data_IF_696329830601
#
_entry.id   IF_696329830601
#
_cell.length_a   1.000
_cell.length_b   1.000
_cell.length_c   1.000
_cell.angle_alpha   90.00
_cell.angle_beta   90.00
_cell.angle_gamma   90.00
#
_symmetry.space_group_name_H-M   'P 1'
#
loop_
_entity.id
_entity.type
_entity.pdbx_description
1 polymer ?
#
# COMPACT_ATOMS: atom_id res chain seq x y z
N UNK A 1 15.46 22.36 7.36
CA UNK A 1 14.10 21.52 7.78
C UNK A 1 14.07 20.17 7.11
N UNK A 2 14.02 19.41 8.11
CA UNK A 2 14.23 17.90 7.45
C UNK A 2 12.87 17.65 6.69
N UNK A 3 13.13 16.98 5.19
CA UNK A 3 12.24 16.79 4.20
C UNK A 3 11.18 16.20 4.71
N UNK A 4 9.93 15.97 4.98
CA UNK A 4 8.97 15.40 5.22
C UNK A 4 8.40 14.33 4.74
N UNK A 5 8.13 13.22 5.48
CA UNK A 5 7.71 11.87 4.57
C UNK A 5 6.52 11.30 4.47
N UNK A 6 6.11 11.08 3.40
CA UNK A 6 5.17 10.23 2.98
C UNK A 6 5.11 8.68 2.63
N UNK A 7 4.41 7.72 3.58
CA UNK A 7 4.90 6.32 3.41
C UNK A 7 3.41 5.83 3.16
N UNK A 8 3.66 5.10 2.10
CA UNK A 8 2.70 4.36 1.73
C UNK A 8 2.70 2.60 1.74
N UNK A 9 1.57 2.40 2.55
CA UNK A 9 1.16 0.73 2.38
C UNK A 9 0.41 0.35 1.50
N UNK A 10 0.92 -0.15 0.50
CA UNK A 10 0.16 -0.73 -1.12
C UNK A 10 -0.22 -2.28 -0.85
N UNK A 11 -1.10 -2.44 -1.34
CA UNK A 11 -1.43 -3.93 -1.27
C UNK A 11 -3.26 -4.42 -1.49
N UNK A 12 -3.51 -5.11 -2.39
CA UNK A 12 -4.59 -5.81 -2.45
C UNK A 12 -5.50 -6.34 -0.50
N UNK A 13 -6.66 -6.21 -0.70
CA UNK A 13 -7.66 -6.44 0.39
C UNK A 13 -7.35 -8.08 0.72
N UNK A 14 -6.25 -8.40 2.11
CA UNK A 14 -6.37 -9.82 2.26
C UNK A 14 -4.87 -9.99 2.29
N UNK A 15 -4.18 -9.07 1.68
CA UNK A 15 -2.22 -9.00 1.67
C UNK A 15 -1.66 -9.03 2.97
N UNK A 16 -1.99 -8.23 3.72
CA UNK A 16 -1.71 -8.08 4.72
C UNK A 16 -0.72 -6.92 5.32
N UNK A 17 -1.21 -5.63 4.66
CA UNK A 17 -0.57 -4.58 4.95
C UNK A 17 -1.09 -3.73 6.50
N UNK A 18 -1.84 -3.68 7.20
CA UNK A 18 -2.42 -3.87 7.97
C UNK A 18 -1.35 -4.59 9.17
N UNK A 19 -1.64 -5.99 9.24
CA UNK A 19 -0.57 -6.31 10.03
C UNK A 19 1.29 -6.32 9.95
N UNK A 20 1.72 -5.80 8.61
CA UNK A 20 2.73 -5.44 8.28
C UNK A 20 3.12 -4.25 8.79
N UNK A 21 1.95 -3.40 9.19
CA UNK A 21 2.03 -1.65 9.25
C UNK A 21 2.15 -2.52 11.13
N UNK A 22 1.92 -2.97 11.66
CA UNK A 22 1.96 -2.98 13.14
C UNK A 22 3.24 -4.24 13.41
N UNK A 23 3.81 -5.00 12.66
CA UNK A 23 5.73 -5.57 12.89
C UNK A 23 6.77 -4.38 13.15
N UNK A 24 6.45 -3.29 12.53
CA UNK A 24 6.97 -2.11 12.81
C UNK A 24 8.59 -2.74 12.02
N UNK A 25 8.64 -3.62 11.12
CA UNK A 25 9.74 -3.65 9.98
C UNK A 25 9.89 -3.14 9.28
N UNK A 26 9.09 -2.24 8.72
CA UNK A 26 8.89 -1.09 7.51
C UNK A 26 9.80 0.50 8.74
N UNK A 27 10.15 0.27 10.05
CA UNK A 27 10.73 1.54 10.27
C UNK A 27 12.24 1.05 10.44
N UNK A 28 13.13 2.35 10.08
CA UNK A 28 14.59 2.27 9.31
C UNK A 28 14.85 3.22 10.48
N UNK A 29 16.11 3.71 10.17
CA UNK A 29 16.81 5.06 10.74
C UNK A 29 16.29 6.59 10.34
N UNK A 30 16.35 6.27 8.96
CA UNK A 30 15.35 7.35 8.06
C UNK A 30 13.90 7.88 8.20
N UNK A 31 13.20 6.76 8.92
CA UNK A 31 11.79 7.48 9.41
C UNK A 31 11.83 8.15 10.37
N UNK A 32 10.51 9.05 9.75
CA UNK A 32 10.46 9.93 11.19
C UNK A 32 9.46 8.98 12.56
N UNK A 33 10.34 9.86 13.91
CA UNK A 33 9.64 9.14 14.85
C UNK A 33 7.64 9.02 14.72
N UNK A 34 7.25 10.33 14.82
CA UNK A 34 5.80 10.16 14.38
C UNK A 34 5.57 10.56 12.80
N UNK A 35 4.52 10.13 12.72
CA UNK A 35 3.72 10.03 11.37
C UNK A 35 2.15 9.64 11.68
N UNK A 36 1.82 10.91 11.14
CA UNK A 36 0.13 10.70 10.99
C UNK A 36 -0.40 9.37 10.04
N UNK A 37 -1.21 8.67 11.18
CA UNK A 37 -1.86 7.43 10.24
C UNK A 37 -3.12 7.56 9.79
N UNK A 38 -3.39 7.51 8.73
CA UNK A 38 -4.27 7.73 7.78
C UNK A 38 -4.47 6.30 7.23
N UNK A 39 -6.11 5.87 7.24
CA UNK A 39 -6.35 4.06 7.10
C UNK A 39 -8.27 4.32 7.48
N UNK A 40 -8.40 4.16 6.07
CA UNK A 40 -10.16 4.77 5.78
C UNK A 40 -10.81 3.34 6.58
N UNK A 41 -10.44 2.49 6.52
CA UNK A 41 -10.95 1.09 7.62
C UNK A 41 -10.68 1.39 9.25
N UNK A 42 -9.87 2.13 9.68
CA UNK A 42 -9.42 2.51 11.30
C UNK A 42 -10.26 4.24 11.06
N UNK A 43 -10.70 5.05 10.69
CA UNK A 43 -11.62 6.04 10.18
C UNK A 43 -13.10 5.91 10.58
N UNK A 44 -12.98 4.41 9.63
CA UNK A 44 -14.58 4.15 10.07
C UNK A 44 -15.32 3.94 11.18
N UNK A 45 -14.36 3.13 11.88
CA UNK A 45 -14.35 2.80 13.56
C UNK A 45 -14.17 4.04 14.45
N UNK A 46 -13.34 4.75 14.08
CA UNK A 46 -12.81 6.13 15.03
C UNK A 46 -14.22 7.23 14.91
N UNK A 47 -14.67 7.22 13.97
CA UNK A 47 -16.55 8.48 13.48
C UNK A 47 -17.38 7.20 13.83
N UNK A 48 -17.57 6.48 14.95
CA UNK A 48 -18.54 5.31 15.00
C UNK A 48 -19.20 4.60 13.84
N UNK A 49 -18.73 4.58 12.67
CA UNK A 49 -19.31 3.91 11.56
C UNK A 49 -19.34 2.28 11.68
N UNK A 50 -20.04 1.82 10.86
CA UNK A 50 -20.10 0.26 10.73
C UNK A 50 -19.56 0.33 9.44
N UNK A 51 -18.07 -0.81 9.40
CA UNK A 51 -17.77 -1.23 8.54
C UNK A 51 -18.30 -1.94 7.08
N UNK A 52 -19.30 -2.05 7.74
CA UNK A 52 -20.41 -3.31 6.52
C UNK A 52 -21.13 -1.97 5.99
N UNK A 53 -21.34 -0.80 6.12
CA UNK A 53 -21.85 0.10 5.42
C UNK A 53 -20.93 0.83 4.41
N UNK A 54 -20.99 0.60 3.21
CA UNK A 54 -20.75 0.90 2.22
C UNK A 54 -21.29 3.02 1.72
N UNK A 55 -21.85 3.37 2.55
CA UNK A 55 -21.98 4.81 3.03
C UNK A 55 -20.91 5.07 3.63
N UNK A 56 -20.52 4.68 5.10
CA UNK A 56 -19.48 5.13 6.33
C UNK A 56 -18.84 4.44 5.26
N UNK A 57 -18.04 3.56 4.95
CA UNK A 57 -16.63 3.52 3.77
C UNK A 57 -16.32 4.88 2.91
N UNK A 58 -17.21 5.03 1.62
CA UNK A 58 -17.52 6.09 1.22
C UNK A 58 -17.07 7.49 2.10
N UNK A 59 -17.68 7.87 3.35
CA UNK A 59 -17.83 9.09 3.74
C UNK A 59 -16.14 9.06 4.78
N UNK A 60 -15.73 7.58 5.27
CA UNK A 60 -14.17 7.42 5.89
C UNK A 60 -13.22 7.72 4.63
N UNK A 61 -13.37 7.29 3.32
CA UNK A 61 -12.42 7.32 2.07
C UNK A 61 -12.23 8.90 1.67
N UNK A 62 -13.47 10.04 2.05
CA UNK A 62 -13.32 11.46 1.62
C UNK A 62 -12.21 12.05 3.11
N UNK A 63 -13.02 11.33 4.36
CA UNK A 63 -12.23 12.09 5.39
C UNK A 63 -10.37 11.71 5.37
N UNK A 64 -10.33 10.01 4.44
CA UNK A 64 -8.49 10.24 4.59
C UNK A 64 -8.46 10.87 3.29
N UNK A 65 -9.00 11.34 2.41
CA UNK A 65 -8.14 12.63 1.40
C UNK A 65 -8.29 13.56 2.20
N UNK A 66 -8.82 14.41 2.71
CA UNK A 66 -9.29 15.13 3.71
C UNK A 66 -7.90 15.73 4.35
N UNK A 67 -7.43 14.01 5.56
CA UNK A 67 -6.98 14.24 6.65
C UNK A 67 -5.17 14.60 5.52
N UNK A 68 -5.26 13.78 4.68
CA UNK A 68 -4.10 14.08 3.57
C UNK A 68 -3.85 15.21 2.55
N UNK A 69 -4.99 15.76 2.52
CA UNK A 69 -4.77 17.28 2.15
C UNK A 69 -4.03 18.08 2.75
N UNK A 70 -4.79 18.02 4.37
CA UNK A 70 -4.63 18.52 6.11
C UNK A 70 -2.76 18.44 6.24
N UNK A 71 -2.39 17.13 5.92
CA UNK A 71 -1.01 17.24 5.93
C UNK A 71 -0.01 17.36 5.31
N UNK A 72 -0.30 17.33 3.98
CA UNK A 72 0.12 17.92 2.55
C UNK A 72 0.27 19.61 2.92
N UNK A 73 -0.73 20.30 2.70
CA UNK A 73 -0.53 21.70 3.83
C UNK A 73 0.34 21.96 4.68
N UNK A 74 0.15 21.30 5.42
CA UNK A 74 1.13 21.67 6.60
C UNK A 74 2.30 21.19 6.57
N UNK A 75 2.98 20.62 5.64
CA UNK A 75 4.08 19.55 5.78
C UNK A 75 4.64 18.40 6.81
N UNK A 76 3.51 17.89 7.10
CA UNK A 76 3.97 17.18 8.67
C UNK A 76 3.91 15.09 7.99
N UNK A 77 4.56 14.61 8.32
CA UNK A 77 5.16 13.12 7.94
C UNK A 77 3.47 12.30 8.12
N UNK A 78 3.37 11.50 7.15
CA UNK A 78 2.49 10.79 7.67
C UNK A 78 2.64 9.23 6.53
N UNK A 79 1.13 8.55 6.85
CA UNK A 79 1.36 6.99 6.43
C UNK A 79 0.07 7.32 5.95
N UNK A 80 -0.25 6.14 4.64
CA UNK A 80 -1.36 6.05 4.20
C UNK A 80 -1.70 4.50 3.83
N UNK A 81 -2.95 3.47 4.22
CA UNK A 81 -2.83 2.58 3.53
C UNK A 81 -4.05 2.52 2.86
N UNK A 82 -3.58 1.71 1.59
CA UNK A 82 -4.16 1.70 -0.10
C UNK A 82 -4.27 0.25 -0.30
N UNK A 83 -5.12 0.41 -1.11
CA UNK A 83 -5.36 -0.83 -2.29
C UNK A 83 -4.72 -0.55 -3.45
N UNK A 84 -4.24 0.76 -3.85
CA UNK A 84 -3.86 0.96 -5.07
C UNK A 84 -4.68 0.58 -6.44
N UNK A 85 -5.71 0.88 -6.13
CA UNK A 85 -6.87 0.07 -7.55
C UNK A 85 -7.12 1.63 -8.10
N UNK A 86 -6.74 2.67 -7.51
CA UNK A 86 -7.44 4.07 -7.74
C UNK A 86 -6.27 4.77 -8.51
N UNK A 87 -6.69 5.84 -9.60
CA UNK A 87 -5.90 7.26 -9.65
C UNK A 87 -5.70 8.21 -8.71
N UNK A 88 -6.48 7.74 -7.41
CA UNK A 88 -6.03 9.22 -6.46
C UNK A 88 -4.96 9.07 -5.56
N UNK A 89 -4.48 7.64 -5.21
CA UNK A 89 -3.14 7.17 -4.77
C UNK A 89 -1.85 7.75 -5.67
N UNK A 90 -2.10 7.55 -6.86
CA UNK A 90 -1.16 7.94 -8.21
C UNK A 90 -0.90 9.80 -7.87
N UNK A 91 -2.19 10.69 -7.92
CA UNK A 91 -1.91 11.61 -8.08
C UNK A 91 -1.51 12.28 -6.63
N UNK A 92 -1.99 11.47 -5.51
CA UNK A 92 -1.34 11.99 -4.16
C UNK A 92 0.10 11.91 -3.68
N UNK A 93 0.63 10.57 -4.74
CA UNK A 93 2.06 10.42 -4.48
C UNK A 93 2.47 11.72 -5.40
N UNK A 94 2.39 11.78 -6.47
CA UNK A 94 2.89 13.21 -7.76
C UNK A 94 2.77 14.28 -7.05
N UNK A 95 1.66 14.78 -6.04
CA UNK A 95 1.62 16.18 -5.09
C UNK A 95 2.14 15.53 -3.89
N UNK A 96 2.47 14.91 -4.03
CA UNK A 96 3.51 15.02 -2.47
C UNK A 96 5.25 15.30 -2.61
N UNK A 97 5.64 14.60 -3.77
CA UNK A 97 6.92 14.90 -4.33
C UNK A 97 6.64 16.32 -5.02
N UNK A 98 6.13 17.12 -6.01
CA UNK A 98 6.00 18.12 -5.80
C UNK A 98 5.95 19.30 -4.84
N UNK A 99 4.62 18.93 -3.77
CA UNK A 99 5.66 19.86 -1.88
C UNK A 99 6.96 19.35 -1.76
N UNK A 100 7.47 18.27 -2.29
CA UNK A 100 8.86 18.33 -1.36
C UNK A 100 9.13 16.87 -0.37
N UNK A 101 7.97 16.11 -0.80
CA UNK A 101 8.22 15.23 0.25
C UNK A 101 8.77 14.06 -0.36
N UNK A 102 9.63 13.08 0.58
CA UNK A 102 10.29 12.01 0.09
C UNK A 102 8.87 10.95 0.13
N UNK A 103 8.72 10.33 -0.74
CA UNK A 103 7.93 9.16 -0.92
C UNK A 103 8.27 8.03 -0.74
N UNK A 104 7.91 7.10 0.47
CA UNK A 104 8.51 5.53 0.43
C UNK A 104 7.07 4.70 0.67
N UNK A 105 6.91 3.77 -0.49
CA UNK A 105 6.41 2.91 -0.84
C UNK A 105 6.38 1.27 -0.66
N UNK A 106 5.74 0.78 0.77
CA UNK A 106 6.26 -0.98 0.75
C UNK A 106 5.05 -1.42 -0.35
N UNK A 107 5.03 -2.59 -0.85
CA UNK A 107 3.66 -3.18 -1.63
C UNK A 107 3.73 -4.47 -1.10
N UNK A 108 2.82 -4.97 -0.51
CA UNK A 108 2.69 -5.98 0.11
C UNK A 108 1.68 -6.52 -0.52
N UNK A 109 2.60 -8.09 -1.51
CA UNK A 109 1.38 -8.73 -2.63
C UNK A 109 1.12 -10.34 -1.87
N UNK A 110 0.69 -10.83 -2.64
CA UNK A 110 0.44 -12.44 -2.57
C UNK A 110 0.16 -13.29 -4.10
N UNK A 111 0.61 -14.48 -3.98
CA UNK A 111 0.61 -15.18 -5.20
C UNK A 111 -0.52 -14.95 -5.89
N UNK A 112 -1.79 -15.07 -5.40
CA UNK A 112 -2.74 -15.10 -6.17
C UNK A 112 -4.16 -14.44 -5.59
N UNK A 113 -5.06 -14.25 -6.25
CA UNK A 113 -6.30 -13.23 -5.46
C UNK A 113 -7.59 -14.10 -4.84
N UNK A 114 -7.11 -16.08 -5.19
CA UNK A 114 -7.59 -16.72 -4.06
C UNK A 114 -7.36 -16.61 -2.60
N UNK A 115 -5.87 -16.67 -2.78
CA UNK A 115 -5.23 -16.83 -1.24
C UNK A 115 -5.92 -15.09 -0.54
N UNK A 116 -5.79 -14.13 -1.19
CA UNK A 116 -6.15 -13.01 -0.59
C UNK A 116 -8.19 -13.48 -0.35
N UNK A 117 -8.62 -13.99 -1.44
CA UNK A 117 -10.28 -14.13 -0.86
C UNK A 117 -10.15 -15.20 0.62
N UNK A 118 -9.35 -16.01 0.53
CA UNK A 118 -9.65 -17.21 1.57
C UNK A 118 -8.79 -16.33 2.97
N UNK A 119 -7.98 -15.60 3.12
CA UNK A 119 -7.39 -14.63 4.40
C UNK A 119 -8.97 -13.68 4.84
N UNK A 120 -9.50 -12.98 3.31
CA UNK A 120 -10.89 -12.66 3.84
C UNK A 120 -11.93 -13.28 4.35
N UNK A 121 -12.33 -14.14 3.77
CA UNK A 121 -12.98 -15.38 4.46
C UNK A 121 -12.89 -15.55 5.82
N UNK A 122 -11.22 -15.97 6.58
CA UNK A 122 -11.27 -16.24 7.76
C UNK A 122 -11.21 -14.77 8.42
N UNK A 123 -10.96 -14.02 7.84
CA UNK A 123 -11.24 -12.52 8.55
C UNK A 123 -12.51 -12.62 9.02
N UNK A 124 -13.69 -12.54 8.01
CA UNK A 124 -15.70 -12.55 8.49
C UNK A 124 -15.62 -13.35 9.31
N UNK A 125 -15.19 -15.11 9.50
CA UNK A 125 -15.42 -15.63 10.54
C UNK A 125 -15.04 -14.82 11.81
N UNK A 126 -14.00 -14.57 12.12
CA UNK A 126 -14.03 -13.75 13.37
C UNK A 126 -14.12 -12.35 13.49
N UNK A 127 -15.08 -12.24 13.00
CA UNK A 127 -16.05 -10.65 12.95
C UNK A 127 -15.47 -9.35 12.42
N UNK A 128 -14.85 -9.72 11.12
CA UNK A 128 -14.40 -8.51 9.75
C UNK A 128 -15.76 -8.66 9.21
N UNK A 129 -15.52 -7.33 8.05
CA UNK A 129 -16.34 -7.36 7.05
C UNK A 129 -16.06 -8.00 5.96
N UNK A 130 -17.13 -8.43 5.49
CA UNK A 130 -16.89 -9.32 4.13
C UNK A 130 -16.10 -8.05 2.95
N UNK A 131 -16.21 -8.46 1.88
CA UNK A 131 -16.07 -7.78 0.83
C UNK A 131 -16.38 -8.74 -0.50
N UNK A 132 -16.97 -8.11 -1.11
CA UNK A 132 -17.71 -9.16 -2.90
C UNK A 132 -16.32 -9.77 -3.63
N UNK A 133 -16.54 -11.07 -3.97
CA UNK A 133 -15.19 -11.18 -4.86
C UNK A 133 -14.31 -10.69 -5.81
N UNK A 134 -15.80 -10.14 -6.45
CA UNK A 134 -15.59 -10.17 -7.74
C UNK A 134 -14.57 -8.63 -7.81
N UNK A 135 -15.19 -7.63 -6.49
CA UNK A 135 -14.38 -6.61 -6.14
C UNK A 135 -13.28 -6.71 -5.81
N UNK A 136 -12.30 -8.13 -5.35
CA UNK A 136 -11.33 -8.38 -5.05
C UNK A 136 -10.72 -8.76 -5.77
N UNK A 137 -10.87 -9.31 -6.67
CA UNK A 137 -10.40 -10.22 -8.11
C UNK A 137 -9.89 -8.76 -8.89
N UNK A 138 -10.96 -8.29 -8.89
CA UNK A 138 -10.99 -6.60 -10.28
C UNK A 138 -9.73 -6.05 -9.29
N UNK A 139 -9.79 -5.65 -7.64
CA UNK A 139 -8.88 -5.19 -6.91
C UNK A 139 -7.59 -5.39 -7.10
N UNK A 140 -7.47 -6.99 -7.32
CA UNK A 140 -5.97 -7.61 -7.10
C UNK A 140 -4.95 -7.22 -8.36
N UNK A 141 -6.29 -7.74 -9.84
CA UNK A 141 -5.44 -7.31 -11.58
C UNK A 141 -5.34 -5.75 -11.38
N UNK A 142 -5.62 -4.64 -10.85
CA UNK A 142 -5.11 -3.11 -11.15
C UNK A 142 -4.61 -2.89 -10.23
N UNK A 143 -4.43 -3.45 -8.58
CA UNK A 143 -3.26 -3.60 -8.28
C UNK A 143 -1.68 -3.70 -8.82
N UNK A 144 -1.92 -4.57 -8.87
CA UNK A 144 -0.53 -4.93 -9.96
C UNK A 144 -0.52 -4.25 -11.13
N UNK A 145 -1.39 -4.11 -11.84
CA UNK A 145 -1.05 -3.17 -13.04
C UNK A 145 -0.35 -1.73 -12.89
N UNK A 146 -0.97 -1.44 -11.44
CA UNK A 146 -0.79 0.05 -11.23
C UNK A 146 0.72 0.30 -10.31
N UNK A 147 1.54 -1.07 -9.94
CA UNK A 147 2.98 -1.38 -9.16
C UNK A 147 3.83 -0.27 -10.28
N UNK A 148 4.45 -0.98 -11.48
CA UNK A 148 5.05 -0.87 -12.06
C UNK A 148 5.23 1.15 -12.44
N UNK A 149 3.88 1.50 -12.54
CA UNK A 149 3.79 3.02 -12.57
C UNK A 149 4.25 3.84 -10.98
N UNK A 150 4.03 3.26 -9.98
CA UNK A 150 4.60 3.69 -8.75
C UNK A 150 6.02 2.98 -8.25
N UNK A 151 6.53 2.18 -8.68
CA UNK A 151 8.33 2.29 -8.82
C UNK A 151 8.58 3.26 -9.68
N UNK A 152 8.43 3.45 -10.71
CA UNK A 152 8.93 4.82 -11.16
C UNK A 152 8.84 6.25 -10.41
N UNK A 153 7.55 6.34 -9.63
CA UNK A 153 6.62 7.69 -9.21
C UNK A 153 8.08 8.01 -7.78
N UNK A 154 7.81 6.98 -6.89
CA UNK A 154 7.99 6.93 -5.46
C UNK A 154 9.81 6.81 -5.48
N UNK A 155 10.22 7.52 -4.44
CA UNK A 155 11.58 7.87 -3.99
C UNK A 155 12.27 6.62 -3.85
N UNK A 156 11.77 5.41 -2.92
CA UNK A 156 11.80 4.44 -2.50
C UNK A 156 10.92 3.03 -2.52
N UNK A 157 10.94 2.08 -2.95
CA UNK A 157 9.73 1.18 -3.08
C UNK A 157 10.41 -0.08 -2.63
N UNK A 158 10.01 -0.95 -2.04
CA UNK A 158 9.88 -2.49 -1.25
C UNK A 158 8.72 -3.31 -1.86
N UNK A 159 9.37 -3.96 -2.48
CA UNK A 159 7.77 -5.16 -2.70
C UNK A 159 8.31 -6.00 -1.88
N UNK A 160 7.02 -6.68 -0.90
CA UNK A 160 7.41 -8.08 -0.19
C UNK A 160 6.15 -9.23 -0.79
N UNK A 161 7.05 -10.67 -0.85
CA UNK A 161 5.22 -10.98 -0.89
C UNK A 161 4.69 -11.87 0.37
N UNK A 162 3.81 -11.84 0.90
CA UNK A 162 3.20 -12.34 2.26
C UNK A 162 2.16 -13.90 1.87
N UNK A 163 2.79 -14.83 0.71
CA UNK A 163 2.12 -15.88 0.79
C UNK A 163 1.87 -16.79 1.74
N UNK A 164 3.10 -17.21 2.64
CA UNK A 164 3.82 -17.84 3.23
C UNK A 164 4.14 -16.68 5.20
N UNK A 165 4.74 -15.79 4.45
CA UNK A 165 5.57 -14.89 5.22
C UNK A 165 6.27 -13.89 4.57
N UNK A 166 6.33 -12.49 5.76
CA UNK A 166 6.83 -11.56 4.66
C UNK A 166 8.44 -11.73 4.63
N UNK A 167 8.55 -12.04 2.89
CA UNK A 167 9.54 -11.85 2.35
C UNK A 167 9.66 -10.79 1.24
N UNK A 168 10.59 -9.98 1.79
CA UNK A 168 11.49 -9.34 0.71
C UNK A 168 11.47 -9.83 -0.62
N UNK A 169 11.05 -8.98 -1.59
CA UNK A 169 11.40 -9.39 -3.29
C UNK A 169 12.10 -8.55 -3.86
N UNK A 170 12.04 -7.71 -3.71
CA UNK A 170 12.82 -6.39 -4.36
C UNK A 170 12.63 -4.86 -3.95
N UNK A 171 13.85 -3.89 -4.13
CA UNK A 171 13.88 -2.70 -3.97
C UNK A 171 14.39 -1.72 -5.00
N UNK A 172 13.45 -0.74 -5.16
CA UNK A 172 13.92 0.70 -6.22
C UNK A 172 14.06 1.93 -5.18
N UNK A 173 14.90 2.31 -5.92
CA UNK A 173 15.08 4.02 -5.84
C UNK A 173 15.22 4.57 -6.89
N UNK A 174 14.63 5.68 -6.82
CA UNK A 174 13.71 6.82 -7.90
C UNK A 174 13.78 5.86 -9.33
N UNK A 175 13.16 4.79 -9.13
CA UNK A 175 12.74 3.64 -10.54
C UNK A 175 13.95 3.06 -10.35
N UNK A 176 15.09 2.94 -10.24
CA UNK A 176 16.53 1.98 -10.67
C UNK A 176 16.01 0.89 -9.53
N UNK A 177 16.30 0.02 -10.09
CA UNK A 177 16.09 -1.37 -9.08
C UNK A 177 17.91 -1.48 -8.52
N UNK A 178 17.67 -1.49 -6.81
CA UNK A 178 18.82 -1.10 -5.86
C UNK A 178 19.54 -2.82 -5.59
N UNK A 179 18.48 -3.25 -5.32
CA UNK A 179 18.71 -5.04 -4.93
C UNK A 179 16.85 -5.85 -5.10
N UNK A 180 17.60 -7.51 -5.46
CA UNK A 180 16.89 -8.09 -5.83
C UNK A 180 16.89 -9.39 -4.77
N UNK A 181 15.92 -10.01 -4.07
CA UNK A 181 15.59 -11.01 -3.39
C UNK A 181 15.79 -12.47 -3.99
N UNK A 182 15.03 -13.33 -3.46
CA UNK A 182 14.45 -14.75 -4.31
C UNK A 182 13.08 -14.70 -5.03
N UNK A 183 13.52 -13.88 -5.77
CA UNK A 183 12.16 -13.40 -6.96
C UNK A 183 11.70 -15.28 -7.02
N UNK A 184 12.67 -16.17 -7.83
CA UNK A 184 12.23 -17.08 -8.07
C UNK A 184 11.28 -17.89 -7.66
N UNK A 185 11.96 -17.84 -6.35
CA UNK A 185 10.82 -19.00 -4.82
C UNK A 185 9.59 -18.22 -4.57
N UNK A 186 9.52 -17.43 -4.88
CA UNK A 186 8.25 -16.12 -3.95
C UNK A 186 7.65 -15.33 -4.70
N UNK A 187 8.17 -14.73 -5.92
CA UNK A 187 8.08 -13.60 -6.31
C UNK A 187 7.37 -13.50 -8.50
N UNK A 188 7.03 -14.93 -8.47
CA UNK A 188 6.51 -14.97 -9.88
C UNK A 188 5.32 -14.27 -10.04
N UNK A 189 4.70 -13.71 -8.90
CA UNK A 189 3.51 -12.99 -9.39
C UNK A 189 3.96 -11.83 -9.79
N UNK A 190 5.46 -10.83 -9.07
CA UNK A 190 6.01 -9.86 -9.05
C UNK A 190 6.27 -9.71 -10.51
N UNK A 191 6.79 -10.71 -11.19
CA UNK A 191 7.48 -10.93 -12.32
C UNK A 191 6.61 -10.87 -13.21
N UNK A 192 5.44 -11.08 -13.46
CA UNK A 192 3.67 -11.10 -13.87
C UNK A 192 3.34 -9.25 -14.08
N UNK A 193 3.11 -9.13 -12.64
CA UNK A 193 2.98 -7.76 -12.95
C UNK A 193 3.71 -6.62 -12.93
N UNK A 194 4.81 -6.85 -13.22
CA UNK A 194 6.09 -5.71 -13.95
C UNK A 194 6.90 -6.43 -14.96
N UNK A 195 5.96 -6.53 -16.15
CA UNK A 195 6.45 -6.95 -17.23
C UNK A 195 7.03 -5.75 -18.09
N UNK A 196 8.13 -4.52 -17.62
CA UNK A 196 8.69 -3.65 -18.21
C UNK A 196 10.17 -4.20 -17.61
N UNK A 197 10.90 -4.78 -18.52
CA UNK A 197 12.30 -4.96 -18.42
C UNK A 197 13.10 -3.64 -17.79
N UNK A 198 12.74 -2.33 -18.41
CA UNK A 198 13.57 -1.52 -18.08
C UNK A 198 13.28 -1.08 -16.21
N UNK A 199 12.31 -1.58 -15.58
CA UNK A 199 12.27 -1.42 -14.45
C UNK A 199 12.72 -2.72 -13.48
N UNK A 200 13.78 -3.78 -14.41
CA UNK A 200 14.27 -4.77 -13.90
C UNK A 200 16.05 -4.49 -13.83
N UNK A 201 16.43 -3.48 -15.02
CA UNK A 201 17.90 -3.00 -15.30
C UNK A 201 18.65 -1.99 -13.59
N UNK A 202 19.29 -2.34 -12.52
CA UNK A 202 20.35 -1.71 -12.05
C UNK A 202 21.05 -0.94 -12.67
#
# INVERSE_FOLDING_TARGET
MKRPTYVVFAGVNGAGKSTFYHTGFWRGPSTPRSLIRINSDEIVVESGGNPRSSADQIRAGREALRRIDDCLARHVSFNQETTLTGRTCLKTIRRAQDEGYHVVLYYIGVASSQLALGRIAHRVSVGGHPIEEETVRRRYTTSMQNLSSVVRLCDEVTVFDNSTEFVALARWARGTLSWVGNIAVHGQWLMEAICDDDIWRA
#
